data_IF_061361227305
#
_entry.id   IF_061361227305
#
_cell.length_a   1.000
_cell.length_b   1.000
_cell.length_c   1.000
_cell.angle_alpha   90.00
_cell.angle_beta   90.00
_cell.angle_gamma   90.00
#
_symmetry.space_group_name_H-M   'P 1'
#
loop_
_entity.id
_entity.type
_entity.pdbx_description
1 polymer ?
#
# COMPACT_ATOMS: atom_id res chain seq x y z
N UNK A 1 10.55 14.80 -12.91
CA UNK A 1 10.36 13.90 -11.17
C UNK A 1 10.72 12.02 -11.85
N UNK A 2 11.76 11.57 -11.24
CA UNK A 2 12.14 10.73 -11.81
C UNK A 2 11.20 9.47 -11.36
N UNK A 3 10.84 8.72 -12.20
CA UNK A 3 9.79 7.17 -11.73
C UNK A 3 10.09 6.87 -10.71
N UNK A 4 11.46 6.46 -10.00
CA UNK A 4 12.11 5.82 -9.22
C UNK A 4 11.41 6.87 -7.86
N UNK A 5 11.12 7.94 -7.96
CA UNK A 5 10.70 8.73 -6.83
C UNK A 5 9.29 8.64 -6.97
N UNK A 6 8.64 8.56 -7.42
CA UNK A 6 7.42 7.98 -7.82
C UNK A 6 6.62 7.07 -7.04
N UNK A 7 7.63 5.89 -7.25
CA UNK A 7 7.48 4.68 -6.40
C UNK A 7 7.78 4.51 -5.13
N UNK A 8 9.23 4.97 -5.12
CA UNK A 8 9.61 5.10 -4.03
C UNK A 8 8.37 5.97 -2.85
N UNK A 9 8.18 6.74 -3.12
CA UNK A 9 6.99 7.55 -2.01
C UNK A 9 5.62 6.98 -2.46
N UNK A 10 5.65 6.55 -3.51
CA UNK A 10 3.81 5.77 -3.46
C UNK A 10 3.98 4.58 -2.35
N UNK A 11 5.12 3.61 -2.82
CA UNK A 11 5.14 2.59 -1.52
C UNK A 11 5.38 2.68 0.21
N UNK A 12 5.94 4.48 0.59
CA UNK A 12 5.85 4.57 1.19
C UNK A 12 4.34 4.81 2.27
N UNK A 13 3.84 5.63 1.08
CA UNK A 13 2.09 5.97 1.18
C UNK A 13 1.35 4.71 1.96
N UNK A 14 1.65 3.27 0.73
CA UNK A 14 1.10 2.42 1.02
C UNK A 14 1.22 1.90 2.68
N UNK A 15 2.51 2.13 2.83
CA UNK A 15 3.14 1.19 4.27
C UNK A 15 2.18 2.16 5.18
N UNK A 16 2.23 3.06 5.55
CA UNK A 16 1.85 4.05 6.26
C UNK A 16 0.29 3.98 6.17
N UNK A 17 -0.68 3.94 5.23
CA UNK A 17 -2.20 3.60 5.04
C UNK A 17 -1.81 2.34 5.47
N UNK A 18 -1.66 1.35 5.65
CA UNK A 18 -1.68 0.10 5.94
C UNK A 18 -1.37 -0.23 7.74
N UNK A 19 -0.88 0.38 8.24
CA UNK A 19 -0.35 0.44 9.24
C UNK A 19 -1.36 1.19 10.04
N UNK A 20 -1.98 2.71 9.61
CA UNK A 20 -3.20 3.31 10.15
C UNK A 20 -4.43 2.42 10.29
N UNK A 21 -4.82 1.67 8.70
CA UNK A 21 -5.96 0.83 8.54
C UNK A 21 -5.75 -0.49 9.57
N UNK A 22 -4.41 -1.12 10.05
CA UNK A 22 -4.15 -2.21 10.91
C UNK A 22 -4.63 -1.04 12.40
N UNK A 23 -3.91 -0.17 12.64
CA UNK A 23 -4.08 0.42 14.15
C UNK A 23 -5.94 0.59 14.19
N UNK A 24 -6.50 1.12 13.58
CA UNK A 24 -8.09 1.27 13.53
C UNK A 24 -8.42 -0.03 13.83
N UNK A 25 -8.11 -0.53 13.10
CA UNK A 25 -9.17 -2.27 12.60
C UNK A 25 -8.89 -3.01 14.08
N UNK A 26 -7.69 -3.14 13.89
CA UNK A 26 -7.72 -3.98 15.24
C UNK A 26 -7.53 -3.75 16.57
N UNK A 27 -7.87 -2.31 16.98
CA UNK A 27 -8.05 -1.46 18.42
C UNK A 27 -9.46 -2.34 18.67
N UNK A 28 -10.48 -3.08 18.22
CA UNK A 28 -11.25 -3.44 18.65
C UNK A 28 -11.30 -4.91 18.65
N UNK A 29 -10.64 -5.77 18.92
CA UNK A 29 -9.81 -6.98 19.22
C UNK A 29 -8.48 -7.25 18.75
N UNK A 30 -7.87 -6.84 20.07
CA UNK A 30 -6.77 -7.27 20.08
C UNK A 30 -6.02 -8.66 19.92
N UNK A 31 -5.28 -8.53 18.46
CA UNK A 31 -5.07 -10.41 18.02
C UNK A 31 -4.02 -10.70 18.60
N UNK A 32 -3.95 -12.04 18.70
CA UNK A 32 -2.05 -12.59 19.52
C UNK A 32 -1.39 -11.57 17.90
N UNK A 33 -0.44 -11.33 18.25
CA UNK A 33 0.59 -10.54 17.54
C UNK A 33 0.97 -11.30 16.40
N UNK A 34 0.90 -12.46 15.89
CA UNK A 34 0.86 -13.24 14.89
C UNK A 34 -0.12 -13.42 13.69
N UNK A 35 -1.40 -13.19 14.53
CA UNK A 35 -2.21 -12.99 13.88
C UNK A 35 -2.55 -10.93 13.27
N UNK A 36 -1.89 -10.37 13.83
CA UNK A 36 -2.04 -9.03 13.93
C UNK A 36 -0.77 -8.99 12.20
N UNK A 37 0.48 -9.65 12.60
CA UNK A 37 1.45 -9.39 11.46
C UNK A 37 0.74 -10.59 10.46
N UNK A 38 0.12 -11.22 10.69
CA UNK A 38 -0.60 -11.78 8.94
C UNK A 38 -1.51 -10.99 8.59
N UNK A 39 -2.38 -10.18 9.35
CA UNK A 39 -3.07 -9.16 8.93
C UNK A 39 -2.59 -8.34 8.43
N UNK A 40 -1.73 -7.72 8.67
CA UNK A 40 -0.74 -6.68 8.26
C UNK A 40 -0.08 -6.70 6.96
N UNK A 41 0.74 -8.39 7.15
CA UNK A 41 1.51 -8.26 5.60
C UNK A 41 0.13 -8.92 4.77
N UNK A 42 -0.73 -9.43 4.68
CA UNK A 42 -1.74 -9.13 3.61
C UNK A 42 -2.20 -7.77 3.35
N UNK A 43 -2.51 -7.10 4.27
CA UNK A 43 -3.13 -5.52 3.92
C UNK A 43 -2.20 -4.59 3.29
N UNK A 44 -0.52 -4.88 3.30
CA UNK A 44 0.19 -4.04 2.46
C UNK A 44 0.35 -4.92 1.30
N UNK A 45 0.52 -6.25 1.44
CA UNK A 45 0.24 -6.76 0.19
C UNK A 45 -0.85 -6.34 -1.12
N UNK A 46 -2.05 -6.06 -0.65
CA UNK A 46 -2.87 -5.48 -0.76
C UNK A 46 -3.08 -4.60 -1.59
N UNK A 47 -2.48 -3.60 -0.57
CA UNK A 47 -2.29 -1.74 -1.17
C UNK A 47 -1.25 -2.03 -2.07
N UNK A 48 -0.48 -2.55 -1.93
CA UNK A 48 0.99 -2.76 -3.05
C UNK A 48 0.13 -2.83 -4.18
N UNK A 49 -0.79 -3.98 -4.42
CA UNK A 49 -0.86 -4.40 -5.72
C UNK A 49 -1.83 -3.74 -6.55
N UNK A 50 -3.05 -2.86 -5.65
CA UNK A 50 -3.68 -2.08 -5.82
C UNK A 50 -3.03 -0.74 -6.43
N UNK A 51 -2.12 -0.39 -5.98
CA UNK A 51 -0.93 0.74 -6.39
C UNK A 51 -0.12 0.63 -7.43
N UNK A 52 -0.01 -0.43 -7.90
CA UNK A 52 1.32 -1.03 -9.09
C UNK A 52 -0.43 -1.34 -10.21
N UNK A 53 -1.45 -1.80 -9.85
CA UNK A 53 -2.61 -1.41 -11.17
C UNK A 53 -3.16 -0.45 -11.41
N UNK A 54 -2.57 0.72 -10.24
CA UNK A 54 -3.52 1.84 -10.80
C UNK A 54 -2.34 2.93 -11.47
N UNK A 55 -1.15 2.47 -10.95
CA UNK A 55 0.68 3.25 -11.55
C UNK A 55 0.41 2.63 -13.14
N UNK A 56 0.14 1.21 -13.26
CA UNK A 56 -0.03 0.56 -14.54
C UNK A 56 -0.98 1.11 -15.65
N UNK A 57 -2.56 1.51 -14.87
CA UNK A 57 -3.51 2.27 -15.64
C UNK A 57 -3.31 3.77 -15.93
N UNK A 58 -2.75 4.34 -14.74
CA UNK A 58 -2.32 5.73 -14.81
C UNK A 58 -0.83 6.07 -16.04
N UNK A 59 -0.34 5.09 -16.11
CA UNK A 59 0.60 5.17 -17.32
C UNK A 59 0.14 4.89 -18.64
N UNK A 60 -0.87 3.92 -18.87
CA UNK A 60 -1.81 3.49 -19.92
C UNK A 60 -2.73 4.71 -20.53
N UNK A 61 -3.40 5.21 -19.52
CA UNK A 61 -3.92 6.30 -19.85
C UNK A 61 -3.57 7.76 -19.94
N UNK A 62 -2.07 8.22 -19.37
CA UNK A 62 -1.93 9.35 -19.54
C UNK A 62 -0.52 9.19 -20.51
N UNK A 63 -0.20 8.07 -21.12
CA UNK A 63 0.87 8.35 -21.60
C UNK A 63 2.52 8.87 -20.70
N UNK A 64 2.29 8.54 -19.55
CA UNK A 64 3.12 9.72 -18.55
C UNK A 64 4.85 10.09 -19.07
N UNK A 65 4.62 9.07 -19.95
CA UNK A 65 6.34 9.57 -20.94
C UNK A 65 6.13 10.04 -22.17
N UNK A 66 5.56 11.02 -22.39
CA UNK A 66 6.42 11.87 -23.48
C UNK A 66 6.84 13.09 -22.97
#
# INVERSE_FOLDING_TARGET
MSLWLIYTIGLCVAVCFALIWSFILDRNKPPRVQEFLAKLVARILFIIVIFAVFMGFLYLAFGVFR
#
